data_IF_026889648608
#
_entry.id   IF_026889648608
#
_cell.length_a   1.000
_cell.length_b   1.000
_cell.length_c   1.000
_cell.angle_alpha   90.00
_cell.angle_beta   90.00
_cell.angle_gamma   90.00
#
_symmetry.space_group_name_H-M   'P 1'
#
loop_
_entity.id
_entity.type
_entity.pdbx_description
1 polymer ?
#
# COMPACT_ATOMS: atom_id res chain seq x y z
N UNK A 1 25.52 11.40 22.77
CA UNK A 1 26.79 11.09 22.08
C UNK A 1 26.16 11.13 19.99
N UNK A 2 26.81 11.84 19.61
CA UNK A 2 26.14 12.21 18.38
C UNK A 2 26.41 10.89 17.29
N UNK A 3 25.51 10.03 16.77
CA UNK A 3 26.00 9.07 15.65
C UNK A 3 26.04 10.08 14.15
N UNK A 4 27.57 10.39 13.87
CA UNK A 4 27.61 11.16 12.32
C UNK A 4 27.84 10.00 11.46
N UNK A 5 25.90 9.21 10.99
CA UNK A 5 26.49 8.41 10.28
C UNK A 5 25.78 8.84 8.98
N UNK A 6 27.07 8.52 8.22
CA UNK A 6 26.85 8.87 6.74
C UNK A 6 26.19 8.35 6.12
N UNK A 7 24.72 7.78 6.04
CA UNK A 7 23.92 7.20 5.46
C UNK A 7 23.41 7.89 4.46
N UNK A 8 23.65 7.00 3.44
CA UNK A 8 23.22 7.32 2.00
C UNK A 8 21.55 7.48 1.80
N UNK A 9 20.80 8.09 2.34
CA UNK A 9 19.23 8.50 2.41
C UNK A 9 18.27 8.09 1.19
N UNK A 10 18.09 7.30 0.72
CA UNK A 10 17.49 7.30 -0.77
C UNK A 10 16.12 6.66 -0.58
N UNK A 11 15.37 6.70 0.89
CA UNK A 11 14.09 5.91 1.32
C UNK A 11 13.15 6.41 0.46
N UNK A 12 12.03 5.65 0.29
CA UNK A 12 10.88 6.43 -0.28
C UNK A 12 11.08 7.16 -1.79
N UNK A 13 11.90 7.08 -2.40
CA UNK A 13 12.70 7.92 -3.42
C UNK A 13 12.63 7.34 -4.71
N UNK A 14 11.04 6.83 -5.35
CA UNK A 14 10.57 5.73 -6.07
C UNK A 14 11.65 5.23 -7.49
N UNK A 15 12.45 4.81 -6.92
CA UNK A 15 13.86 4.48 -7.34
C UNK A 15 13.63 3.69 -8.90
N UNK A 16 13.89 3.48 -9.62
CA UNK A 16 13.56 3.06 -10.77
C UNK A 16 15.10 1.87 -10.89
N UNK A 17 14.54 0.84 -11.66
CA UNK A 17 15.36 -0.18 -12.43
C UNK A 17 16.86 0.62 -12.52
N UNK A 18 17.35 1.79 -13.31
CA UNK A 18 18.03 2.84 -13.75
C UNK A 18 19.06 3.11 -12.54
N UNK A 19 18.19 3.47 -11.58
CA UNK A 19 18.61 3.95 -10.07
C UNK A 19 19.49 2.73 -9.77
N UNK A 20 18.93 1.30 -9.37
CA UNK A 20 19.54 0.77 -9.16
C UNK A 20 21.38 0.03 -9.75
N UNK A 21 21.00 0.45 -11.22
CA UNK A 21 22.44 0.09 -12.04
C UNK A 21 23.18 1.04 -11.38
N UNK A 22 22.77 2.62 -11.79
CA UNK A 22 23.41 4.02 -11.18
C UNK A 22 24.23 3.17 -9.79
N UNK A 23 23.46 2.41 -8.83
CA UNK A 23 24.27 2.62 -7.41
C UNK A 23 25.15 1.15 -7.41
N UNK A 24 24.49 0.18 -8.08
CA UNK A 24 25.37 -0.80 -8.43
C UNK A 24 26.84 -0.23 -8.85
N UNK A 25 27.00 0.70 -9.73
CA UNK A 25 28.35 1.16 -10.19
C UNK A 25 28.84 1.93 -9.24
N UNK A 26 27.96 2.80 -8.82
CA UNK A 26 28.57 3.03 -7.22
C UNK A 26 29.52 2.31 -6.14
N UNK A 27 28.42 1.31 -6.02
CA UNK A 27 29.10 -0.23 -5.35
C UNK A 27 30.35 -0.85 -5.92
N UNK A 28 30.35 -0.81 -6.98
CA UNK A 28 31.76 -1.43 -7.30
C UNK A 28 32.63 -0.44 -7.68
N UNK A 29 32.76 0.63 -7.55
CA UNK A 29 33.26 2.02 -7.87
C UNK A 29 34.87 1.43 -6.55
N UNK A 30 35.62 1.50 -7.59
CA UNK A 30 37.23 1.59 -6.27
C UNK A 30 37.16 3.20 -5.41
N UNK A 31 36.47 4.32 -6.44
CA UNK A 31 36.90 5.49 -5.62
C UNK A 31 35.54 5.81 -4.61
N UNK A 32 34.81 4.87 -4.32
CA UNK A 32 33.34 4.35 -3.50
C UNK A 32 33.99 4.74 -1.83
N UNK A 33 33.31 5.80 -1.50
CA UNK A 33 33.22 6.04 -0.12
C UNK A 33 32.28 5.84 0.84
N UNK A 34 31.13 4.90 0.03
CA UNK A 34 29.95 5.10 0.29
C UNK A 34 29.94 3.64 1.49
N UNK A 35 29.42 4.13 2.91
CA UNK A 35 29.14 2.46 3.78
C UNK A 35 27.74 2.59 4.21
N UNK A 36 27.04 3.48 4.32
CA UNK A 36 25.42 2.98 4.93
C UNK A 36 25.14 3.55 3.19
N UNK A 37 23.89 2.70 3.49
CA UNK A 37 23.04 2.65 2.07
C UNK A 37 21.29 2.28 2.35
N UNK A 38 20.70 3.19 2.74
CA UNK A 38 19.48 3.42 2.84
C UNK A 38 18.44 3.33 1.66
N UNK A 39 17.62 2.12 0.95
CA UNK A 39 16.80 2.44 -0.06
C UNK A 39 15.31 1.40 0.23
N UNK A 40 15.54 1.76 1.47
CA UNK A 40 14.09 1.24 1.97
C UNK A 40 12.64 1.46 1.80
N UNK A 41 11.86 1.22 1.59
CA UNK A 41 10.56 1.38 0.64
C UNK A 41 10.58 1.76 -0.51
N UNK A 42 11.35 1.65 -1.22
CA UNK A 42 10.95 1.41 -2.65
C UNK A 42 10.83 0.29 -3.21
N UNK A 43 10.39 0.18 -4.62
CA UNK A 43 9.65 -1.00 -5.49
C UNK A 43 10.95 -1.29 -5.87
N UNK A 44 11.62 -1.77 -6.09
CA UNK A 44 13.12 -2.06 -5.98
C UNK A 44 12.83 -3.51 -6.80
N UNK A 45 11.56 -4.84 -5.83
CA UNK A 45 11.67 -6.10 -6.48
C UNK A 45 12.70 -6.81 -6.80
N UNK A 46 12.83 -8.04 -7.27
CA UNK A 46 13.66 -8.99 -7.49
C UNK A 46 14.89 -8.47 -8.28
N UNK A 47 14.44 -7.61 -9.34
CA UNK A 47 14.95 -7.01 -10.30
C UNK A 47 16.30 -6.13 -10.03
N UNK A 48 15.92 -5.20 -9.10
CA UNK A 48 16.55 -3.89 -8.22
C UNK A 48 17.76 -4.61 -8.07
N UNK A 49 16.90 -5.64 -6.87
CA UNK A 49 18.11 -6.21 -6.09
C UNK A 49 19.12 -7.06 -6.24
N UNK A 50 18.29 -7.86 -7.73
CA UNK A 50 19.69 -8.73 -8.29
C UNK A 50 21.38 -7.60 -8.84
N UNK A 51 20.60 -6.28 -9.57
CA UNK A 51 21.39 -5.67 -10.11
C UNK A 51 22.22 -4.85 -9.00
N UNK A 52 21.50 -4.63 -7.76
CA UNK A 52 22.62 -3.98 -6.79
C UNK A 52 23.27 -5.04 -6.13
N UNK A 53 23.00 -6.45 -5.88
CA UNK A 53 23.44 -7.85 -5.57
C UNK A 53 25.14 -7.87 -6.53
N UNK A 54 24.79 -7.39 -7.94
CA UNK A 54 26.27 -7.42 -8.59
C UNK A 54 26.70 -6.14 -8.25
N UNK A 55 26.59 -5.14 -7.78
CA UNK A 55 27.36 -4.40 -7.02
C UNK A 55 28.40 -4.77 -5.58
N UNK A 56 27.29 -5.50 -4.91
CA UNK A 56 27.81 -6.15 -3.25
C UNK A 56 29.25 -6.98 -4.46
N UNK A 57 28.59 -8.13 -5.21
CA UNK A 57 29.79 -8.96 -5.22
C UNK A 57 30.68 -8.85 -5.67
N UNK A 58 31.43 -7.32 -5.97
CA UNK A 58 32.76 -6.32 -6.19
C UNK A 58 33.05 -6.58 -5.02
N UNK A 59 34.83 -7.59 -5.00
CA UNK A 59 36.10 -7.17 -3.66
C UNK A 59 36.03 -5.63 -3.11
N UNK A 60 35.76 -5.16 -3.67
CA UNK A 60 36.16 -3.43 -3.60
C UNK A 60 34.92 -2.87 -2.53
N UNK A 61 33.83 -3.65 -2.62
CA UNK A 61 32.54 -2.92 -2.18
C UNK A 61 33.02 -2.88 -0.27
N UNK A 62 32.87 -1.54 -0.35
CA UNK A 62 33.09 -1.48 1.34
C UNK A 62 31.47 -0.87 2.27
N UNK A 63 30.84 -1.65 1.42
CA UNK A 63 29.10 -0.94 2.25
C UNK A 63 29.40 -2.01 3.57
N UNK A 64 29.01 -1.30 4.75
CA UNK A 64 28.74 -1.74 5.88
C UNK A 64 27.21 -1.49 6.33
N UNK A 65 26.07 -0.93 5.71
CA UNK A 65 25.35 -1.26 6.36
C UNK A 65 24.16 -1.48 5.24
N UNK A 66 23.09 -1.79 4.76
CA UNK A 66 22.25 -1.81 3.82
C UNK A 66 20.92 -2.41 3.99
N UNK A 67 20.16 -1.04 3.91
CA UNK A 67 18.62 -1.39 4.20
C UNK A 67 17.54 -1.30 3.01
N UNK A 68 16.72 -2.25 2.79
CA UNK A 68 16.30 -3.20 1.82
C UNK A 68 14.79 -2.96 2.27
N UNK A 69 14.55 -2.35 3.66
CA UNK A 69 13.06 -2.80 4.21
C UNK A 69 12.06 -2.51 3.09
N UNK A 70 10.58 -3.11 2.81
CA UNK A 70 9.26 -2.68 2.45
C UNK A 70 9.98 -2.54 0.71
N UNK A 71 10.77 -3.40 -0.30
CA UNK A 71 11.17 -3.28 -1.22
C UNK A 71 10.65 -4.17 -2.17
N UNK A 72 9.71 -4.53 -1.93
CA UNK A 72 8.74 -6.32 -2.82
C UNK A 72 9.73 -7.08 -3.08
N UNK A 73 10.77 -7.63 -2.40
CA UNK A 73 11.30 -8.37 -2.19
C UNK A 73 11.09 -10.04 -1.92
N UNK A 74 11.33 -11.09 -3.09
CA UNK A 74 11.01 -12.47 -2.57
C UNK A 74 11.88 -13.20 -2.94
N UNK A 75 11.58 -14.49 -2.49
CA UNK A 75 12.87 -15.72 -2.09
C UNK A 75 14.08 -15.40 -3.55
N UNK A 76 13.63 -14.84 -4.60
CA UNK A 76 14.35 -14.44 -6.17
C UNK A 76 15.51 -13.58 -5.57
N UNK A 77 15.00 -12.68 -5.10
CA UNK A 77 16.16 -11.46 -4.44
C UNK A 77 16.94 -11.82 -3.33
N UNK A 78 16.25 -12.98 -2.73
CA UNK A 78 16.87 -12.95 -1.77
C UNK A 78 18.25 -14.09 -2.05
N UNK A 79 18.10 -15.23 -2.67
CA UNK A 79 18.71 -15.75 -3.82
C UNK A 79 20.12 -15.06 -4.34
N UNK A 80 19.67 -14.03 -5.02
CA UNK A 80 20.70 -13.23 -5.66
C UNK A 80 21.36 -11.90 -4.08
N UNK A 81 20.90 -11.72 -3.82
CA UNK A 81 21.87 -11.58 -2.30
C UNK A 81 22.66 -12.10 -1.77
N UNK A 82 22.25 -13.55 -1.10
CA UNK A 82 22.84 -14.66 -0.71
C UNK A 82 24.23 -15.17 -1.65
N UNK A 83 23.99 -14.67 -3.39
CA UNK A 83 25.45 -14.92 -4.02
C UNK A 83 26.10 -14.23 -3.95
N UNK A 84 25.91 -12.57 -3.51
CA UNK A 84 26.98 -11.83 -3.64
C UNK A 84 27.53 -12.21 -2.11
N UNK A 85 26.83 -12.04 -1.31
CA UNK A 85 27.24 -12.06 0.21
C UNK A 85 28.66 -13.71 0.44
N UNK A 86 28.18 -14.47 -0.30
CA UNK A 86 29.19 -15.51 -0.65
C UNK A 86 30.40 -15.23 -1.47
N UNK A 87 30.07 -14.54 -2.40
CA UNK A 87 31.09 -14.72 -3.58
C UNK A 87 32.09 -13.23 -2.72
N UNK A 88 31.98 -12.57 -2.08
CA UNK A 88 32.54 -11.29 -1.69
C UNK A 88 32.71 -11.68 0.54
N UNK A 89 33.73 -11.96 0.78
CA UNK A 89 33.20 -11.52 2.50
C UNK A 89 32.91 -9.95 2.54
N UNK A 90 31.83 -9.52 2.59
CA UNK A 90 31.30 -8.33 3.04
C UNK A 90 31.78 -7.69 3.90
N UNK A 91 31.95 -6.29 3.45
CA UNK A 91 32.38 -5.21 4.80
C UNK A 91 30.87 -5.61 5.65
N UNK A 92 29.57 -5.69 5.03
CA UNK A 92 28.49 -5.43 5.27
C UNK A 92 28.29 -6.03 7.14
N UNK A 93 27.38 -5.22 8.10
CA UNK A 93 27.08 -5.32 9.51
C UNK A 93 25.75 -4.99 9.52
N UNK A 94 25.35 -4.26 8.69
CA UNK A 94 23.80 -4.17 9.01
C UNK A 94 23.31 -4.73 7.61
N UNK A 95 22.15 -5.64 7.86
CA UNK A 95 21.35 -5.88 6.33
C UNK A 95 20.15 -5.94 7.25
N UNK A 96 19.19 -4.76 6.84
CA UNK A 96 17.61 -4.57 7.56
C UNK A 96 16.88 -5.47 5.78
N UNK A 97 16.17 -6.34 6.16
CA UNK A 97 15.14 -6.93 5.01
C UNK A 97 13.71 -7.30 5.14
N UNK A 98 13.68 -6.61 6.14
CA UNK A 98 12.18 -6.42 7.06
C UNK A 98 10.84 -6.00 6.18
N UNK A 99 10.10 -6.41 5.84
CA UNK A 99 8.64 -5.96 5.34
C UNK A 99 8.57 -6.29 3.96
N UNK A 100 9.35 -7.32 3.64
CA UNK A 100 9.33 -8.18 2.31
C UNK A 100 8.59 -9.34 2.30
N UNK A 101 8.57 -10.34 1.29
CA UNK A 101 8.18 -11.68 0.96
C UNK A 101 9.62 -12.82 1.04
N UNK A 102 10.37 -12.71 1.65
CA UNK A 102 11.27 -13.15 1.46
C UNK A 102 11.19 -14.61 1.60
N UNK A 103 9.90 -15.61 2.56
CA UNK A 103 9.69 -16.80 2.34
C UNK A 103 10.49 -17.81 3.54
N UNK A 104 10.46 -18.32 4.18
CA UNK A 104 11.19 -19.42 4.53
C UNK A 104 12.59 -19.95 3.98
N UNK A 105 12.00 -20.13 3.01
CA UNK A 105 13.41 -20.55 2.38
C UNK A 105 14.30 -19.52 2.01
N UNK A 106 13.78 -18.40 1.28
CA UNK A 106 15.35 -17.02 1.32
C UNK A 106 15.50 -16.73 2.79
N UNK A 107 15.11 -16.31 3.88
CA UNK A 107 15.24 -16.24 5.40
C UNK A 107 16.45 -17.37 5.26
N UNK A 108 16.51 -18.90 5.46
CA UNK A 108 17.52 -19.73 5.48
C UNK A 108 18.58 -19.67 4.60
N UNK A 109 18.34 -19.49 3.32
CA UNK A 109 19.43 -18.53 2.11
C UNK A 109 20.39 -18.06 2.71
N UNK A 110 19.78 -16.83 2.76
CA UNK A 110 20.44 -15.44 3.64
C UNK A 110 20.85 -15.83 4.79
N UNK A 111 20.83 -16.48 6.08
CA UNK A 111 21.37 -16.73 7.19
C UNK A 111 22.01 -18.16 6.91
N UNK A 112 22.46 -18.89 5.42
CA UNK A 112 23.22 -19.97 5.23
C UNK A 112 24.65 -19.45 4.64
N UNK A 113 23.80 -18.51 4.04
CA UNK A 113 25.21 -17.47 3.36
C UNK A 113 25.99 -16.71 4.15
N UNK A 114 25.89 -16.05 5.37
CA UNK A 114 26.03 -15.31 6.29
C UNK A 114 27.13 -16.43 7.10
N UNK A 115 26.51 -17.21 7.56
CA UNK A 115 27.02 -18.34 8.35
C UNK A 115 28.68 -18.95 8.00
N UNK A 116 28.20 -18.37 6.53
CA UNK A 116 29.30 -19.50 6.22
C UNK A 116 30.96 -18.78 5.99
N UNK A 117 30.26 -17.68 5.65
CA UNK A 117 31.52 -16.72 5.43
C UNK A 117 31.88 -15.98 6.17
N UNK A 118 31.97 -16.76 7.62
CA UNK A 118 32.04 -15.83 9.22
C UNK A 118 32.00 -14.26 8.92
N UNK A 119 31.01 -13.68 8.30
CA UNK A 119 30.71 -12.23 8.10
C UNK A 119 30.45 -12.01 9.32
N UNK A 120 30.91 -11.02 10.11
CA UNK A 120 30.01 -10.59 11.34
C UNK A 120 29.32 -9.52 10.68
N UNK A 121 28.00 -9.56 10.36
CA UNK A 121 26.83 -9.43 10.10
C UNK A 121 26.99 -8.94 11.91
N UNK A 122 26.62 -7.58 12.46
CA UNK A 122 26.52 -7.42 13.75
C UNK A 122 24.94 -7.55 13.65
N UNK A 123 23.51 -7.01 12.68
CA UNK A 123 23.01 -7.30 12.92
C UNK A 123 21.80 -7.38 11.40
N UNK A 124 21.39 -8.58 11.44
CA UNK A 124 20.49 -9.10 10.60
C UNK A 124 18.83 -9.05 10.92
N UNK A 125 18.04 -8.24 10.40
CA UNK A 125 16.50 -7.92 10.40
C UNK A 125 15.69 -8.84 9.08
N UNK A 126 14.84 -9.49 9.49
CA UNK A 126 13.83 -9.79 8.72
C UNK A 126 12.84 -9.92 9.58
N UNK A 127 11.33 -10.32 8.44
CA UNK A 127 9.97 -10.62 9.36
C UNK A 127 9.25 -9.21 9.34
N UNK A 128 8.34 -9.50 9.87
CA UNK A 128 7.01 -8.07 9.68
C UNK A 128 6.41 -7.53 11.21
N UNK A 129 7.60 -7.94 11.77
CA UNK A 129 7.09 -7.27 13.01
C UNK A 129 7.95 -6.68 13.98
N UNK A 130 8.19 -5.11 13.51
CA UNK A 130 8.66 -3.70 14.15
C UNK A 130 7.75 -2.79 14.26
N UNK A 131 7.49 -2.76 15.76
CA UNK A 131 6.75 -1.64 16.19
C UNK A 131 6.81 -0.15 15.47
N UNK A 132 7.52 -0.31 14.61
CA UNK A 132 7.97 1.66 14.23
C UNK A 132 7.43 1.65 12.84
N UNK A 133 6.25 0.79 12.54
CA UNK A 133 5.29 1.32 10.86
C UNK A 133 4.21 2.10 11.70
N UNK A 134 3.77 2.79 12.82
CA UNK A 134 2.63 3.73 12.85
C UNK A 134 3.26 5.22 13.22
N UNK A 135 4.08 5.57 12.02
CA UNK A 135 4.10 7.19 11.42
C UNK A 135 4.73 7.21 9.95
N UNK A 136 4.72 7.54 9.67
CA UNK A 136 3.59 8.58 8.32
C UNK A 136 3.79 6.99 6.67
N UNK A 137 4.89 6.11 7.32
CA UNK A 137 4.95 5.19 6.28
C UNK A 137 4.06 4.30 5.33
N UNK A 138 2.61 4.96 5.79
CA UNK A 138 1.60 4.46 4.52
C UNK A 138 1.13 5.06 3.82
N UNK A 139 1.70 6.54 4.04
CA UNK A 139 0.90 7.88 2.64
C UNK A 139 1.37 7.66 1.74
N UNK A 140 3.25 6.94 1.78
CA UNK A 140 4.02 6.95 0.80
C UNK A 140 3.66 6.58 -0.51
N UNK A 141 2.87 5.14 0.16
CA UNK A 141 2.03 4.53 -1.11
C UNK A 141 0.86 4.76 -1.94
N UNK A 142 0.80 6.35 -1.25
CA UNK A 142 -0.41 7.19 -1.74
C UNK A 142 -0.94 6.95 -3.08
N UNK A 143 -1.70 6.62 -3.88
CA UNK A 143 -2.19 6.51 -5.15
C UNK A 143 -3.32 7.20 -5.28
N UNK A 144 -2.87 8.51 -6.83
CA UNK A 144 -4.28 8.79 -6.64
C UNK A 144 -4.80 7.65 -7.85
N UNK A 145 -6.34 8.02 -7.59
CA UNK A 145 -7.53 7.29 -7.91
C UNK A 145 -8.35 8.09 -8.96
N UNK A 146 -9.04 7.96 -10.36
CA UNK A 146 -9.63 7.93 -11.03
C UNK A 146 -10.86 7.22 -11.12
N UNK A 147 -12.02 7.78 -11.15
CA UNK A 147 -12.97 7.59 -11.50
C UNK A 147 -13.70 6.99 -12.83
N UNK A 148 -13.48 5.99 -12.70
CA UNK A 148 -14.33 5.10 -14.24
C UNK A 148 -15.93 5.80 -14.56
N UNK A 149 -16.04 6.69 -15.30
CA UNK A 149 -17.38 7.22 -15.77
C UNK A 149 -18.14 6.41 -16.44
N UNK A 150 -17.33 5.32 -17.23
CA UNK A 150 -18.21 4.26 -17.91
C UNK A 150 -19.07 3.00 -16.67
N UNK A 151 -18.45 3.08 -15.84
CA UNK A 151 -18.78 2.18 -14.44
C UNK A 151 -20.10 2.92 -13.63
N UNK A 152 -20.02 4.56 -13.72
CA UNK A 152 -20.72 4.78 -12.89
C UNK A 152 -22.43 4.69 -12.80
N UNK A 153 -22.99 4.26 -12.07
CA UNK A 153 -24.45 4.11 -11.70
C UNK A 153 -25.29 5.50 -12.33
N UNK A 154 -26.52 5.81 -13.12
CA UNK A 154 -27.33 6.79 -13.29
C UNK A 154 -27.62 7.96 -12.37
N UNK A 155 -27.81 7.01 -11.00
CA UNK A 155 -28.00 8.18 -9.82
C UNK A 155 -26.75 8.55 -9.07
N UNK A 156 -25.89 8.35 -9.11
CA UNK A 156 -24.49 8.93 -9.05
C UNK A 156 -24.09 9.87 -9.65
N UNK A 157 -24.11 11.69 -8.71
CA UNK A 157 -23.33 12.29 -9.44
C UNK A 157 -22.63 12.97 -9.17
N UNK A 158 -21.65 12.72 -10.45
CA UNK A 158 -19.91 13.47 -10.27
C UNK A 158 -19.77 14.63 -10.30
N UNK A 159 -18.82 15.35 -9.19
CA UNK A 159 -18.58 16.39 -9.12
C UNK A 159 -17.10 16.92 -8.47
N UNK A 160 -16.44 18.21 -8.84
CA UNK A 160 -15.13 18.44 -8.34
C UNK A 160 -13.60 17.45 -9.21
N UNK A 161 -14.22 17.89 -10.66
CA UNK A 161 -13.42 16.93 -11.47
C UNK A 161 -13.31 15.45 -11.31
N UNK A 162 -14.32 14.74 -11.04
CA UNK A 162 -15.04 13.83 -10.69
C UNK A 162 -14.28 13.09 -9.13
N UNK A 163 -13.83 13.69 -8.58
CA UNK A 163 -13.18 13.19 -7.18
C UNK A 163 -14.12 13.18 -5.90
N UNK A 164 -15.29 13.62 -6.29
CA UNK A 164 -16.65 14.02 -4.86
C UNK A 164 -17.88 13.29 -5.79
N UNK A 165 -18.33 12.06 -5.24
CA UNK A 165 -19.49 11.61 -5.53
C UNK A 165 -20.62 11.53 -4.80
N UNK A 166 -21.69 11.62 -4.85
CA UNK A 166 -22.85 11.89 -4.38
C UNK A 166 -23.95 11.11 -4.78
N UNK A 167 -24.74 10.91 -4.19
CA UNK A 167 -25.92 9.62 -4.34
C UNK A 167 -26.74 10.61 -4.68
N UNK A 168 -27.78 10.77 -5.62
CA UNK A 168 -29.18 11.97 -6.03
C UNK A 168 -30.59 10.69 -6.55
N UNK A 169 -31.13 11.60 -6.41
CA UNK A 169 -32.64 10.58 -7.43
C UNK A 169 -32.59 10.84 -8.84
N UNK A 170 -32.53 11.70 -9.35
CA UNK A 170 -32.27 12.47 -10.34
C UNK A 170 -31.38 11.44 -11.26
N UNK A 171 -31.59 10.73 -12.40
CA UNK A 171 -30.80 10.13 -13.50
C UNK A 171 -30.03 11.26 -13.88
N UNK A 172 -28.35 10.52 -13.77
CA UNK A 172 -27.81 11.28 -14.70
C UNK A 172 -27.12 11.09 -16.11
N UNK A 173 -27.24 11.79 -17.15
CA UNK A 173 -27.31 11.54 -18.60
C UNK A 173 -26.32 11.06 -19.27
N UNK A 174 -25.62 9.68 -18.34
CA UNK A 174 -24.40 9.25 -18.45
C UNK A 174 -25.05 7.79 -19.64
N UNK A 175 -24.47 7.77 -20.56
CA UNK A 175 -24.28 6.81 -21.98
C UNK A 175 -24.70 5.57 -21.39
N UNK A 176 -24.86 4.46 -22.67
CA UNK A 176 -25.15 2.93 -22.10
C UNK A 176 -23.91 2.70 -22.13
N UNK A 177 -23.25 1.62 -20.74
CA UNK A 177 -22.09 0.93 -21.46
C UNK A 177 -22.01 -0.47 -20.52
N UNK A 178 -21.58 -1.50 -21.05
CA UNK A 178 -21.59 -2.38 -20.29
C UNK A 178 -20.73 -2.76 -19.30
N UNK A 179 -19.48 -1.72 -18.69
CA UNK A 179 -19.27 -1.90 -17.37
C UNK A 179 -20.05 -1.12 -16.57
N UNK A 180 -21.53 -0.25 -17.02
CA UNK A 180 -22.39 0.42 -16.30
C UNK A 180 -22.99 -0.57 -14.65
N UNK A 181 -22.98 -0.47 -13.82
CA UNK A 181 -23.91 -0.45 -12.65
C UNK A 181 -25.16 -0.30 -13.46
N UNK A 182 -26.12 -1.02 -12.86
CA UNK A 182 -27.68 -0.70 -13.47
C UNK A 182 -28.51 -0.49 -12.07
N UNK A 183 -28.64 -1.80 -11.23
CA UNK A 183 -29.06 -1.79 -10.12
C UNK A 183 -28.78 -1.12 -8.57
N UNK A 184 -27.41 -1.44 -8.50
CA UNK A 184 -26.82 -1.08 -7.40
C UNK A 184 -26.30 0.49 -7.46
N UNK A 185 -26.64 1.13 -6.64
CA UNK A 185 -25.23 2.87 -7.14
C UNK A 185 -24.40 2.47 -6.88
N UNK A 186 -23.36 2.51 -7.58
CA UNK A 186 -22.33 1.70 -7.41
C UNK A 186 -21.08 2.39 -8.62
N UNK A 187 -19.66 2.42 -8.35
CA UNK A 187 -19.09 2.68 -9.18
C UNK A 187 -17.27 1.76 -9.20
N UNK A 188 -17.01 1.98 -9.91
CA UNK A 188 -15.19 1.25 -9.99
C UNK A 188 -14.44 2.58 -10.30
N UNK A 189 -12.97 2.68 -9.95
CA UNK A 189 -12.18 3.42 -10.13
C UNK A 189 -11.48 2.62 -11.31
N UNK A 190 -10.51 3.54 -12.48
CA UNK A 190 -10.11 2.89 -13.60
C UNK A 190 -8.69 1.98 -13.35
N UNK A 191 -8.04 2.52 -12.04
CA UNK A 191 -6.74 2.15 -11.80
C UNK A 191 -7.11 0.31 -11.60
N UNK A 192 -5.80 0.10 -11.96
CA UNK A 192 -5.98 -1.28 -12.09
C UNK A 192 -4.29 -1.77 -10.93
N UNK A 193 -4.71 -1.59 -9.21
CA UNK A 193 -3.38 -1.97 -8.71
C UNK A 193 -3.54 -3.45 -8.59
N UNK A 194 -2.07 -3.57 -8.60
CA UNK A 194 -1.20 -4.69 -8.95
C UNK A 194 -0.23 -4.75 -7.76
N UNK A 195 0.36 -3.84 -7.10
CA UNK A 195 1.40 -3.99 -5.69
C UNK A 195 0.74 -2.91 -4.29
N UNK A 196 1.69 -2.20 -3.98
CA UNK A 196 1.40 -1.72 -2.76
C UNK A 196 0.27 -0.04 -3.30
N UNK A 197 -0.62 0.13 -2.24
CA UNK A 197 -1.26 1.38 -2.63
C UNK A 197 -2.38 1.64 -1.62
N UNK A 198 -2.48 3.34 -1.21
CA UNK A 198 -3.00 3.62 0.12
C UNK A 198 -3.63 4.59 -0.53
N UNK A 199 -4.75 5.34 -0.33
CA UNK A 199 -5.37 6.51 -0.28
C UNK A 199 -6.76 6.54 0.88
N UNK A 200 -7.13 7.65 0.38
CA UNK A 200 -8.14 8.28 1.97
C UNK A 200 -9.46 8.47 1.39
N UNK A 201 -10.47 8.36 1.97
CA UNK A 201 -11.70 8.97 1.40
C UNK A 201 -12.29 9.69 2.34
N UNK A 202 -12.88 10.61 2.31
CA UNK A 202 -14.35 11.61 3.01
C UNK A 202 -14.97 10.56 2.49
N UNK A 203 -16.35 10.38 3.61
CA UNK A 203 -17.77 10.01 3.53
C UNK A 203 -18.66 10.58 4.39
N UNK A 204 -19.94 10.29 3.63
CA UNK A 204 -20.81 10.82 4.64
C UNK A 204 -22.39 9.87 4.24
N UNK A 205 -22.77 9.26 5.27
CA UNK A 205 -23.99 8.92 5.26
C UNK A 205 -24.28 6.89 5.54
N UNK A 206 -24.25 6.33 4.39
CA UNK A 206 -23.86 4.67 4.49
C UNK A 206 -23.28 4.43 3.25
N UNK A 207 -22.06 4.43 3.30
CA UNK A 207 -21.38 4.14 1.84
C UNK A 207 -20.35 2.81 1.70
N UNK A 208 -19.78 2.10 0.90
CA UNK A 208 -19.17 1.10 0.73
C UNK A 208 -17.62 1.63 0.15
N UNK A 209 -16.80 1.42 0.72
CA UNK A 209 -15.36 1.59 0.05
C UNK A 209 -14.89 0.09 0.04
N UNK A 210 -14.86 -0.10 -1.19
CA UNK A 210 -14.29 -1.38 -1.96
C UNK A 210 -13.10 -1.63 -2.62
N UNK A 211 -12.70 -3.07 -2.58
CA UNK A 211 -11.97 -3.21 -3.53
C UNK A 211 -12.40 -4.49 -4.28
N UNK A 212 -12.12 -4.62 -5.77
CA UNK A 212 -12.93 -5.50 -6.65
C UNK A 212 -11.94 -6.47 -7.69
N UNK A 213 -12.16 -7.04 -8.17
CA UNK A 213 -12.00 -8.04 -9.84
C UNK A 213 -12.61 -6.69 -11.00
N UNK A 214 -12.27 -6.65 -11.46
CA UNK A 214 -12.88 -5.92 -12.39
C UNK A 214 -14.11 -7.25 -13.16
N UNK A 215 -13.80 -8.03 -13.21
CA UNK A 215 -15.11 -8.98 -13.56
C UNK A 215 -16.44 -8.93 -12.64
N UNK A 216 -16.41 -8.32 -11.71
CA UNK A 216 -17.23 -8.49 -10.38
C UNK A 216 -19.21 -8.13 -11.52
N UNK A 217 -19.84 -8.81 -11.26
CA UNK A 217 -20.91 -8.48 -12.03
C UNK A 217 -21.74 -7.01 -11.63
N UNK A 218 -22.15 -6.37 -12.36
CA UNK A 218 -22.63 -5.04 -12.87
C UNK A 218 -24.32 -4.75 -13.12
N UNK A 219 -24.67 -5.68 -13.99
CA UNK A 219 -26.23 -6.27 -14.38
C UNK A 219 -26.98 -6.64 -13.47
N UNK A 220 -27.94 -6.50 -13.16
CA UNK A 220 -29.18 -7.05 -12.04
C UNK A 220 -29.21 -6.89 -10.53
N UNK A 221 -30.08 -7.24 -10.16
CA UNK A 221 -30.00 -7.04 -8.48
C UNK A 221 -29.79 -8.37 -7.51
N UNK A 222 -29.09 -9.17 -7.81
CA UNK A 222 -28.55 -10.45 -7.54
C UNK A 222 -27.56 -9.25 -6.30
N UNK A 223 -27.48 -10.41 -5.08
CA UNK A 223 -26.16 -10.10 -4.49
C UNK A 223 -24.79 -10.44 -4.83
N UNK A 224 -24.66 -10.83 -5.99
CA UNK A 224 -23.35 -11.22 -6.62
C UNK A 224 -23.14 -9.28 -7.47
N UNK A 225 -24.05 -8.47 -7.39
CA UNK A 225 -24.17 -7.51 -7.98
C UNK A 225 -23.07 -6.26 -7.16
N UNK A 226 -23.30 -6.68 -5.98
CA UNK A 226 -23.04 -5.23 -5.06
C UNK A 226 -21.10 -5.40 -4.60
N UNK A 227 -20.83 -4.74 -4.05
CA UNK A 227 -19.66 -5.05 -3.23
C UNK A 227 -19.61 -5.76 -1.89
N UNK A 228 -19.00 -6.60 -1.93
CA UNK A 228 -18.90 -7.56 -0.96
C UNK A 228 -19.76 -8.67 -0.38
N UNK A 229 -20.97 -8.58 -1.53
CA UNK A 229 -21.97 -9.93 -1.88
C UNK A 229 -21.39 -10.71 -2.94
N UNK A 230 -20.22 -10.86 -3.19
CA UNK A 230 -19.69 -11.69 -4.08
C UNK A 230 -17.86 -11.92 -3.44
N UNK A 231 -17.44 -13.12 -3.71
CA UNK A 231 -16.03 -13.68 -4.10
C UNK A 231 -14.78 -12.66 -4.35
N UNK A 232 -15.50 -12.04 -5.45
CA UNK A 232 -14.95 -10.69 -6.11
C UNK A 232 -14.57 -9.50 -6.00
N UNK A 233 -15.18 -9.32 -4.62
CA UNK A 233 -14.57 -7.98 -3.81
C UNK A 233 -14.84 -8.06 -2.24
N UNK A 234 -14.03 -6.83 -1.77
CA UNK A 234 -13.69 -6.78 -0.37
C UNK A 234 -14.27 -5.51 0.20
N UNK A 235 -15.31 -5.43 1.20
CA UNK A 235 -15.99 -4.08 1.34
C UNK A 235 -15.72 -3.70 2.83
N UNK A 236 -15.76 -2.18 2.84
CA UNK A 236 -16.24 -1.84 4.19
C UNK A 236 -17.18 -1.00 3.95
N UNK A 237 -18.24 -1.56 4.89
CA UNK A 237 -19.52 -1.01 4.94
C UNK A 237 -19.31 -0.05 6.06
N UNK A 238 -19.93 1.66 5.60
CA UNK A 238 -19.52 2.76 6.70
C UNK A 238 -20.79 3.40 7.05
N UNK A 239 -21.60 3.45 8.37
CA UNK A 239 -22.57 3.83 8.82
C UNK A 239 -22.20 5.35 9.56
N UNK A 240 -22.75 6.18 9.51
CA UNK A 240 -22.57 7.42 10.12
C UNK A 240 -22.62 7.73 12.11
N UNK A 241 -24.10 6.31 12.03
CA UNK A 241 -24.38 6.37 13.36
C UNK A 241 -24.07 4.64 14.20
N UNK A 242 -24.04 3.74 13.45
CA UNK A 242 -23.74 2.42 13.81
C UNK A 242 -21.91 1.87 13.87
N UNK A 243 -21.00 2.64 12.98
CA UNK A 243 -20.04 2.29 13.19
C UNK A 243 -19.68 1.50 11.61
N UNK A 244 -18.70 0.02 11.71
CA UNK A 244 -18.09 -0.17 10.29
C UNK A 244 -18.60 -1.72 10.45
N UNK A 245 -18.75 -2.08 9.23
CA UNK A 245 -18.55 -3.53 9.32
C UNK A 245 -17.84 -3.97 7.76
N UNK A 246 -16.59 -5.25 7.76
CA UNK A 246 -16.51 -5.80 7.00
C UNK A 246 -17.19 -6.57 6.21
N UNK A 247 -17.19 -7.18 4.45
CA UNK A 247 -18.45 -7.57 3.76
C UNK A 247 -16.95 -8.33 2.80
N UNK A 248 -17.40 -10.26 2.96
CA UNK A 248 -16.86 -10.16 1.58
C UNK A 248 -17.80 -12.06 1.66
N UNK A 249 -17.75 -12.08 -0.11
CA UNK A 249 -18.55 -13.39 0.32
C UNK A 249 -19.90 -13.17 0.75
N UNK A 250 -20.59 -12.19 0.93
CA UNK A 250 -22.08 -11.74 1.69
C UNK A 250 -21.94 -12.39 3.08
N UNK A 251 -20.57 -12.27 3.93
CA UNK A 251 -20.35 -12.26 5.33
C UNK A 251 -20.52 -11.07 5.72
N UNK A 252 -21.14 -10.64 6.83
CA UNK A 252 -20.80 -9.21 7.21
C UNK A 252 -19.80 -9.60 8.25
N UNK A 253 -19.05 -9.40 9.22
CA UNK A 253 -18.38 -8.85 10.42
C UNK A 253 -18.55 -7.30 11.08
N UNK A 254 -19.46 -7.50 11.78
CA UNK A 254 -19.66 -5.54 12.74
C UNK A 254 -18.32 -5.83 13.30
N UNK A 255 -17.81 -4.59 13.22
CA UNK A 255 -16.11 -3.79 14.08
C UNK A 255 -16.90 -3.16 15.23
N UNK A 256 -16.78 -3.45 16.06
CA UNK A 256 -16.52 -2.34 17.27
C UNK A 256 -15.77 -1.47 17.50
N UNK A 257 -15.67 -0.29 17.29
CA UNK A 257 -15.32 0.97 17.80
C UNK A 257 -15.69 1.15 19.10
N UNK A 258 -14.43 1.26 20.06
CA UNK A 258 -14.45 1.19 21.91
C UNK A 258 -14.01 3.06 21.41
N UNK A 259 -14.10 3.77 20.39
CA UNK A 259 -14.18 5.14 20.68
C UNK A 259 -15.12 6.17 20.11
N UNK A 260 -16.30 5.87 20.92
CA UNK A 260 -17.63 6.96 21.30
C UNK A 260 -16.84 8.21 21.98
N UNK A 261 -16.69 8.50 21.63
CA UNK A 261 -16.51 10.16 21.44
C UNK A 261 -17.44 10.93 20.23
N UNK A 262 -18.39 11.16 20.47
CA UNK A 262 -19.63 11.82 19.90
C UNK A 262 -18.72 13.17 19.68
N UNK A 263 -17.93 13.76 19.07
CA UNK A 263 -17.54 15.30 17.99
C UNK A 263 -18.45 15.55 17.17
N UNK A 264 -19.28 16.48 16.94
CA UNK A 264 -20.32 16.42 15.96
C UNK A 264 -19.64 17.22 14.70
N UNK A 265 -18.35 17.03 14.88
CA UNK A 265 -17.91 18.14 13.75
C UNK A 265 -16.45 17.74 12.74
N UNK A 266 -16.29 16.39 13.32
CA UNK A 266 -14.93 15.57 12.38
C UNK A 266 -15.81 14.49 11.11
N UNK A 267 -15.27 15.19 9.82
CA UNK A 267 -15.36 14.78 8.79
C UNK A 267 -15.09 13.48 8.98
N UNK A 268 -15.86 12.00 8.39
CA UNK A 268 -15.59 11.07 8.42
C UNK A 268 -14.74 10.40 7.45
N UNK A 269 -13.35 9.68 7.75
CA UNK A 269 -12.43 9.44 6.85
C UNK A 269 -11.73 8.42 7.21
N UNK A 270 -11.84 7.29 6.25
CA UNK A 270 -10.95 6.03 5.93
C UNK A 270 -10.28 6.37 5.08
N UNK A 271 -8.83 5.42 5.40
CA UNK A 271 -8.07 5.02 4.90
C UNK A 271 -7.91 3.67 4.53
N UNK A 272 -7.76 3.56 3.03
CA UNK A 272 -7.31 1.77 2.76
C UNK A 272 -5.85 1.95 2.49
N UNK A 273 -5.21 0.99 2.71
CA UNK A 273 -4.16 0.24 2.32
C UNK A 273 -3.90 -1.42 1.36
N UNK A 274 -3.57 -1.66 0.17
CA UNK A 274 -3.37 -2.98 0.06
C UNK A 274 -1.75 -2.63 -0.82
N UNK A 275 -1.85 -4.30 -0.18
CA UNK A 275 -0.60 -4.54 -0.80
C UNK A 275 -1.02 -6.07 -1.34
N UNK A 276 -0.72 -6.27 -2.93
CA UNK A 276 -1.82 -7.16 -3.43
C UNK A 276 -0.50 -8.46 -3.90
N UNK A 277 0.70 -8.02 -3.30
CA UNK A 277 1.61 -9.27 -3.69
C UNK A 277 1.56 -10.54 -2.19
N UNK A 278 1.66 -8.98 -0.97
CA UNK A 278 1.00 -10.09 0.31
C UNK A 278 -0.30 -10.55 0.74
N UNK A 279 -0.90 -10.27 -0.38
CA UNK A 279 -2.53 -10.68 -0.52
C UNK A 279 -3.36 -9.79 0.92
N UNK A 280 -3.17 -8.76 1.50
CA UNK A 280 -3.18 -7.97 2.23
C UNK A 280 -3.84 -6.41 1.95
N UNK A 281 -5.14 -6.39 2.56
CA UNK A 281 -6.35 -5.60 2.47
C UNK A 281 -6.67 -4.98 4.07
N UNK A 282 -6.03 -3.75 4.12
CA UNK A 282 -6.25 -3.30 5.32
C UNK A 282 -7.26 -1.94 5.33
N UNK A 283 -8.20 -1.79 6.04
CA UNK A 283 -8.82 -0.91 6.49
C UNK A 283 -8.38 0.25 7.56
N UNK A 284 -8.68 1.39 7.46
CA UNK A 284 -8.65 2.37 8.49
C UNK A 284 -9.18 3.65 8.85
N UNK A 285 -9.98 3.78 10.26
CA UNK A 285 -10.70 5.23 10.46
C UNK A 285 -9.62 5.91 10.87
N UNK A 286 -9.65 7.48 10.24
CA UNK A 286 -8.39 8.40 10.26
C UNK A 286 -8.83 9.41 11.18
N UNK A 287 -8.16 9.57 12.22
CA UNK A 287 -8.75 10.31 12.90
C UNK A 287 -7.37 11.65 13.86
N UNK A 288 -7.54 12.71 13.48
CA UNK A 288 -6.53 14.08 13.42
C UNK A 288 -4.41 13.25 12.86
N UNK A 289 -5.13 12.45 11.91
CA UNK A 289 -3.90 12.10 11.16
C UNK A 289 -3.39 11.02 11.60
N UNK A 290 -4.04 9.95 12.81
CA UNK A 290 -3.28 8.77 13.07
C UNK A 290 -4.84 8.29 12.56
N UNK A 291 -4.08 6.70 12.14
CA UNK A 291 -4.71 5.67 11.86
C UNK A 291 -5.23 4.08 12.65
N UNK A 292 -6.64 4.36 12.88
CA UNK A 292 -6.78 3.86 13.68
C UNK A 292 -7.47 2.31 13.10
N UNK A 293 -6.51 0.95 12.60
CA UNK A 293 -7.17 -0.16 12.55
C UNK A 293 -8.78 -0.62 12.36
N UNK A 294 -9.14 -0.80 11.62
CA UNK A 294 -10.52 -1.47 11.36
C UNK A 294 -10.86 -2.98 11.20
N UNK A 295 -9.93 -3.08 9.97
CA UNK A 295 -9.85 -4.68 9.48
C UNK A 295 -8.66 -5.12 8.66
N UNK A 296 -8.56 -6.03 8.54
CA UNK A 296 -7.66 -6.88 7.62
C UNK A 296 -8.40 -8.03 6.55
N UNK A 297 -8.62 -8.38 5.70
CA UNK A 297 -8.16 -9.21 4.71
C UNK A 297 -7.10 -9.83 4.50
N UNK A 298 -6.86 -11.08 4.69
CA UNK A 298 -5.75 -11.63 4.41
C UNK A 298 -6.18 -12.77 2.91
N UNK A 299 -5.78 -12.60 2.20
CA UNK A 299 -6.68 -13.45 0.96
C UNK A 299 -5.68 -13.54 -0.37
N UNK A 300 -5.27 -14.05 -1.31
CA UNK A 300 -4.84 -14.58 -2.34
C UNK A 300 -5.35 -13.83 -3.34
N UNK A 301 -4.57 -12.83 -3.91
CA UNK A 301 -5.24 -11.84 -5.13
C UNK A 301 -4.71 -12.71 -6.64
N UNK A 302 -6.33 -12.63 -7.13
CA UNK A 302 -5.43 -13.69 -8.48
C UNK A 302 -5.80 -12.67 -9.88
N UNK A 303 -6.50 -11.33 -9.61
CA UNK A 303 -6.54 -10.72 -10.64
C UNK A 303 -6.31 -8.77 -10.12
N UNK A 304 -5.39 -8.20 -11.10
CA UNK A 304 -5.84 -6.60 -10.49
C UNK A 304 -6.76 -6.39 -10.01
N UNK A 305 -6.93 -5.56 -8.49
CA UNK A 305 -7.77 -4.83 -7.81
C UNK A 305 -8.25 -3.39 -8.73
N UNK A 306 -9.76 -3.27 -8.48
CA UNK A 306 -10.10 -1.78 -8.78
C UNK A 306 -10.86 -1.50 -7.70
N UNK A 307 -10.36 -0.08 -6.72
CA UNK A 307 -11.09 0.55 -6.03
C UNK A 307 -12.56 1.04 -6.51
N UNK A 308 -13.82 0.54 -5.46
CA UNK A 308 -14.98 1.12 -5.86
C UNK A 308 -15.48 1.48 -4.44
N UNK A 309 -16.79 2.36 -4.90
CA UNK A 309 -18.02 2.94 -4.33
C UNK A 309 -19.23 2.84 -4.09
N UNK A 310 -19.85 1.94 -3.11
CA UNK A 310 -21.16 1.84 -3.39
C UNK A 310 -22.34 2.89 -2.01
N UNK A 311 -23.00 2.82 -2.51
CA UNK A 311 -23.77 3.95 -1.70
C UNK A 311 -25.38 3.27 -1.36
N UNK A 312 -25.98 3.53 -0.41
CA UNK A 312 -26.93 2.86 0.26
C UNK A 312 -27.92 4.43 0.92
N UNK A 313 -29.00 4.57 0.06
CA UNK A 313 -30.01 5.65 0.59
C UNK A 313 -29.56 6.91 -0.28
N UNK A 314 -30.49 7.81 -0.01
CA UNK A 314 -30.12 9.34 -1.03
C UNK A 314 -29.29 10.38 0.13
N UNK A 315 -28.32 11.06 -0.52
CA UNK A 315 -27.48 11.84 0.46
C UNK A 315 -26.32 11.49 0.62
N UNK A 316 -25.92 10.40 0.56
CA UNK A 316 -24.56 9.22 0.78
C UNK A 316 -23.60 10.13 -0.35
N UNK A 317 -22.54 10.77 0.16
CA UNK A 317 -21.46 11.39 -0.62
C UNK A 317 -20.01 10.10 0.07
N UNK A 318 -19.09 10.40 -1.27
CA UNK A 318 -17.27 9.98 -1.16
C UNK A 318 -16.72 11.01 -1.87
N UNK A 319 -16.15 11.94 -0.97
CA UNK A 319 -14.80 12.45 -1.83
C UNK A 319 -13.33 11.58 -1.76
N UNK A 320 -12.66 11.70 -2.85
CA UNK A 320 -11.15 11.30 -2.81
C UNK A 320 -9.87 12.19 -2.05
N UNK A 321 -9.79 12.00 -0.89
CA UNK A 321 -8.54 13.19 -0.63
C UNK A 321 -7.28 13.27 -1.62
N UNK A 322 -7.01 14.09 -1.47
CA UNK A 322 -5.81 14.93 -2.76
C UNK A 322 -4.46 14.68 -1.68
N UNK A 323 -3.11 14.37 -2.02
CA UNK A 323 -2.25 14.46 -1.78
C UNK A 323 -1.76 15.84 -1.12
N UNK A 324 -2.08 16.84 -1.85
CA UNK A 324 -2.00 18.33 -1.20
C UNK A 324 -2.78 18.32 0.35
N UNK A 325 -3.96 17.73 0.26
CA UNK A 325 -4.76 17.33 1.70
C UNK A 325 -4.06 16.67 2.49
N UNK A 326 -3.03 15.86 2.24
CA UNK A 326 -2.22 14.75 2.73
C UNK A 326 -1.05 15.64 3.74
N UNK A 327 -0.33 16.89 2.48
CA UNK A 327 0.59 17.48 3.23
C UNK A 327 0.75 18.62 4.06
N UNK A 328 -0.79 19.48 3.71
CA UNK A 328 -1.19 20.45 4.69
C UNK A 328 -1.11 20.66 5.99
N UNK A 329 -1.03 19.85 6.29
CA UNK A 329 -0.90 19.71 8.11
C UNK A 329 0.92 19.83 8.66
N UNK A 330 1.87 19.60 7.52
CA UNK A 330 3.75 19.94 7.90
C UNK A 330 3.81 21.43 8.56
N UNK A 331 2.89 21.89 7.87
CA UNK A 331 2.89 23.17 8.06
C UNK A 331 2.88 24.50 9.37
N UNK A 332 2.09 24.21 9.86
CA UNK A 332 1.36 24.13 11.20
C UNK A 332 1.87 23.93 12.79
N UNK A 333 3.25 23.33 12.17
CA UNK A 333 3.66 22.74 13.98
C UNK A 333 4.88 23.28 13.67
N UNK A 334 5.22 24.38 12.67
CA UNK A 334 6.54 24.99 13.09
C UNK A 334 6.79 26.60 13.17
N UNK A 335 5.43 26.77 14.02
CA UNK A 335 4.89 28.17 13.96
C UNK A 335 4.00 28.14 15.32
N UNK A 336 4.45 27.75 16.39
CA UNK A 336 4.39 27.98 17.81
C UNK A 336 5.78 28.34 18.91
#
# INVERSE_FOLDING_TARGET
MTYNSNIFPLSSCNLSERSCEALSSVLSSLSSSLRELDLSNNNLQDSGVKLLAAGLDNPQCRLGTLRLSGCLITERGCASLASALRSNPSHLRELDLRYNYLGDSGVKLLSSAIERQQCKLDTFRVGQDGEQWLKPGLKKYFCELEVNTNSVHRNLRLSDNNRKVIRVEEEQPYPDHQDRFDCWWQLLCTNGLTGRCYWEVEWTGVVRVSLSYRGIRKKGNSTDCWFGGNDHSWSLSCYDCTGYSAWHDNRGTTIHCSSSSSSSSASHRVAVYVDCPAGILSFYKVLSDTLIHLHTFNTTFTQPLYAGFGFWSSGPSVSLCSPQQLQLYRLNVDSE
#
